data_IF_495921543685
#
_entry.id   IF_495921543685
#
_cell.length_a   1.000
_cell.length_b   1.000
_cell.length_c   1.000
_cell.angle_alpha   90.00
_cell.angle_beta   90.00
_cell.angle_gamma   90.00
#
_symmetry.space_group_name_H-M   'P 1'
#
loop_
_entity.id
_entity.type
_entity.pdbx_description
1 polymer ?
#
# COMPACT_ATOMS: atom_id res chain seq x y z
N UNK A 1 -40.39 37.65 -10.40
CA UNK A 1 -40.19 37.86 -9.08
C UNK A 1 -38.86 38.01 -8.57
N UNK A 2 -38.88 39.49 -8.20
CA UNK A 2 -37.91 39.97 -7.40
C UNK A 2 -38.34 39.65 -5.92
N UNK A 3 -37.44 39.04 -4.90
CA UNK A 3 -37.06 39.47 -3.96
C UNK A 3 -36.30 39.19 -2.90
N UNK A 4 -35.33 39.94 -2.78
CA UNK A 4 -34.13 40.27 -2.09
C UNK A 4 -34.59 40.31 -0.74
N UNK A 5 -33.91 40.15 0.45
CA UNK A 5 -33.86 40.15 1.71
C UNK A 5 -32.22 39.81 2.10
N UNK A 6 -31.13 41.06 2.72
CA UNK A 6 -30.16 40.76 3.89
C UNK A 6 -30.30 40.68 5.12
N UNK A 7 -29.74 40.10 5.55
CA UNK A 7 -29.57 40.30 7.15
C UNK A 7 -28.23 39.44 7.32
N UNK A 8 -26.84 40.46 7.45
CA UNK A 8 -26.53 41.04 8.48
C UNK A 8 -25.76 40.37 9.64
N UNK A 9 -24.39 40.57 9.51
CA UNK A 9 -23.10 40.18 9.83
C UNK A 9 -23.28 40.59 11.38
N UNK A 10 -22.86 39.64 12.24
CA UNK A 10 -22.38 39.92 13.57
C UNK A 10 -20.52 39.34 13.65
N UNK A 11 -19.68 40.03 13.72
CA UNK A 11 -18.54 39.99 13.64
C UNK A 11 -18.26 39.84 15.81
N UNK A 12 -17.84 39.17 15.98
CA UNK A 12 -17.16 38.89 17.43
C UNK A 12 -15.27 38.61 16.93
N UNK A 13 -15.28 40.02 17.64
CA UNK A 13 -13.58 39.68 17.73
C UNK A 13 -13.05 39.15 18.67
N UNK A 14 -12.78 38.20 18.92
CA UNK A 14 -11.66 37.29 20.03
C UNK A 14 -10.30 37.74 19.86
N UNK A 15 -9.32 38.53 20.79
CA UNK A 15 -8.07 38.89 21.25
C UNK A 15 -7.20 37.28 21.04
N UNK A 16 -6.33 37.74 20.07
CA UNK A 16 -5.24 36.29 20.74
C UNK A 16 -4.05 36.87 21.84
N UNK A 17 -4.16 35.78 22.95
CA UNK A 17 -3.42 36.05 23.90
C UNK A 17 -1.96 35.06 23.51
N UNK A 18 -0.99 35.89 23.40
CA UNK A 18 0.31 35.03 23.00
C UNK A 18 0.95 35.08 24.85
N UNK A 19 2.09 34.36 24.73
CA UNK A 19 2.73 33.87 25.76
C UNK A 19 3.78 34.51 26.59
N UNK A 20 4.28 34.62 27.81
CA UNK A 20 5.13 34.82 28.35
C UNK A 20 6.56 34.91 28.16
N UNK A 21 7.28 36.18 28.41
CA UNK A 21 8.76 35.61 27.55
C UNK A 21 9.39 34.85 28.32
N UNK A 22 10.52 34.08 27.88
CA UNK A 22 11.80 33.51 28.58
C UNK A 22 13.01 34.36 30.05
N UNK A 23 12.67 33.63 30.84
CA UNK A 23 13.87 34.30 31.97
C UNK A 23 15.20 34.18 31.52
N UNK A 24 15.97 35.33 31.31
CA UNK A 24 17.78 35.12 31.22
C UNK A 24 18.51 34.79 33.04
N UNK A 25 18.84 33.99 32.52
CA UNK A 25 19.69 33.70 33.88
C UNK A 25 21.35 34.08 33.44
N UNK A 26 22.30 34.63 34.10
CA UNK A 26 23.46 35.24 34.14
C UNK A 26 24.66 34.29 34.03
N UNK A 27 25.40 34.61 33.43
CA UNK A 27 27.14 34.81 33.50
C UNK A 27 27.34 34.73 35.03
N UNK A 28 28.57 33.40 35.66
CA UNK A 28 29.17 33.77 36.46
C UNK A 28 30.33 33.31 35.93
N UNK A 29 31.43 33.78 35.93
CA UNK A 29 32.72 33.31 35.08
C UNK A 29 33.91 32.74 35.92
N UNK A 30 34.28 32.15 35.02
CA UNK A 30 36.23 32.13 35.71
C UNK A 30 36.77 31.32 36.40
N UNK A 31 37.70 30.08 36.42
CA UNK A 31 38.91 30.00 37.03
C UNK A 31 39.17 28.75 36.28
N UNK A 32 40.53 29.04 35.46
CA UNK A 32 41.46 27.52 35.15
C UNK A 32 42.24 27.58 36.19
N UNK A 33 43.11 26.12 35.90
CA UNK A 33 44.54 26.15 36.13
C UNK A 33 45.33 26.15 35.52
N UNK A 34 46.69 26.77 35.50
CA UNK A 34 47.87 26.86 34.47
C UNK A 34 48.58 26.39 35.42
N UNK A 35 48.91 25.32 34.42
CA UNK A 35 50.83 24.34 34.19
C UNK A 35 51.04 23.44 33.15
N UNK A 36 51.84 23.52 32.40
CA UNK A 36 52.16 22.66 31.49
C UNK A 36 53.39 21.83 32.36
N UNK A 37 53.16 20.59 32.18
CA UNK A 37 54.66 19.38 32.82
C UNK A 37 55.00 19.29 31.03
N UNK A 38 55.90 19.48 30.95
CA UNK A 38 56.99 19.06 30.11
C UNK A 38 57.61 18.10 30.53
N UNK A 39 57.95 16.74 29.37
CA UNK A 39 59.00 15.72 29.73
C UNK A 39 59.98 15.89 29.62
N UNK A 40 61.23 15.44 30.54
CA UNK A 40 62.82 14.83 30.25
C UNK A 40 62.55 13.35 30.63
N UNK A 41 63.57 13.01 29.84
CA UNK A 41 63.88 11.41 29.39
C UNK A 41 65.51 11.75 30.50
N UNK A 42 65.36 10.65 31.38
CA UNK A 42 66.60 10.22 31.79
C UNK A 42 67.59 8.88 32.07
N UNK A 43 68.56 8.36 32.63
CA UNK A 43 68.54 7.21 31.54
C UNK A 43 68.76 6.08 32.40
N UNK A 44 68.53 5.16 31.52
CA UNK A 44 69.66 3.43 31.36
C UNK A 44 70.23 2.98 32.91
N UNK A 45 69.60 2.60 33.98
CA UNK A 45 70.05 1.31 34.67
C UNK A 45 70.13 -0.26 34.06
N UNK A 46 71.07 -0.86 33.86
CA UNK A 46 70.84 -1.57 33.46
C UNK A 46 70.37 -2.94 34.70
N UNK A 47 69.53 -3.75 34.31
CA UNK A 47 69.53 -5.01 35.17
C UNK A 47 68.67 -6.25 34.23
N UNK A 48 69.84 -7.29 33.30
CA UNK A 48 69.76 -8.74 33.40
C UNK A 48 68.27 -9.10 32.75
N UNK A 49 68.91 -9.34 31.17
CA UNK A 49 67.96 -10.25 30.53
C UNK A 49 68.00 -11.69 30.90
N UNK A 50 66.50 -12.03 31.54
CA UNK A 50 66.49 -13.40 31.77
C UNK A 50 65.04 -14.04 30.57
N UNK A 51 64.65 -13.64 29.45
CA UNK A 51 63.90 -14.83 28.60
C UNK A 51 62.50 -14.96 29.43
N UNK A 52 61.15 -14.05 29.30
CA UNK A 52 60.01 -14.78 29.27
C UNK A 52 59.72 -15.73 28.29
N UNK A 53 60.94 -16.00 27.09
CA UNK A 53 60.54 -16.84 25.74
C UNK A 53 60.90 -17.99 26.44
N UNK A 54 62.06 -18.80 27.46
CA UNK A 54 62.58 -19.44 27.69
C UNK A 54 61.61 -20.54 29.00
N UNK A 55 60.40 -19.44 29.01
CA UNK A 55 59.15 -20.43 29.84
C UNK A 55 58.41 -20.92 29.09
N UNK A 56 57.85 -20.24 27.89
CA UNK A 56 56.94 -20.88 27.15
C UNK A 56 57.40 -22.12 26.41
N UNK A 57 58.73 -21.73 26.15
CA UNK A 57 59.01 -23.22 25.37
C UNK A 57 59.47 -24.74 25.93
N UNK A 58 58.83 -24.50 27.48
CA UNK A 58 58.80 -25.59 28.45
C UNK A 58 57.70 -25.78 28.51
N UNK A 59 56.51 -25.40 27.99
CA UNK A 59 55.56 -25.96 28.42
C UNK A 59 54.84 -26.29 26.91
N UNK A 60 55.58 -26.33 25.61
CA UNK A 60 55.62 -26.73 24.48
C UNK A 60 55.65 -28.10 24.07
N UNK A 61 56.48 -28.59 25.08
CA UNK A 61 56.76 -29.99 24.75
C UNK A 61 56.48 -31.18 25.89
N UNK A 62 55.91 -31.00 26.65
CA UNK A 62 54.88 -31.63 27.47
C UNK A 62 53.59 -32.66 27.09
N UNK A 63 53.77 -34.02 26.81
CA UNK A 63 52.84 -34.59 26.49
C UNK A 63 51.50 -34.23 26.71
N UNK A 64 50.99 -33.32 27.99
CA UNK A 64 50.30 -32.57 28.40
C UNK A 64 49.57 -31.81 27.54
N UNK A 65 50.54 -30.93 27.15
CA UNK A 65 50.11 -29.83 26.55
C UNK A 65 49.64 -30.16 24.71
N UNK A 66 50.38 -31.27 24.28
CA UNK A 66 50.12 -31.73 23.07
C UNK A 66 48.83 -32.60 22.72
N UNK A 67 48.12 -33.47 23.88
CA UNK A 67 46.88 -34.16 24.51
C UNK A 67 45.89 -32.64 24.95
N UNK A 68 46.16 -31.77 25.43
CA UNK A 68 44.95 -30.57 25.53
C UNK A 68 45.04 -29.94 24.21
N UNK A 69 45.87 -29.70 23.50
CA UNK A 69 45.45 -29.06 21.85
C UNK A 69 44.78 -30.13 21.11
N UNK A 70 44.90 -31.40 21.26
CA UNK A 70 44.34 -32.06 20.80
C UNK A 70 43.03 -32.28 21.21
N UNK A 71 42.51 -32.27 22.03
CA UNK A 71 41.00 -32.16 22.76
C UNK A 71 40.42 -30.71 22.38
N UNK A 72 41.06 -29.97 22.51
CA UNK A 72 40.41 -28.47 21.93
C UNK A 72 40.31 -28.78 20.59
N UNK A 73 40.84 -29.18 19.45
CA UNK A 73 41.51 -29.43 17.94
C UNK A 73 39.77 -30.01 17.76
N UNK A 74 40.08 -31.31 18.29
CA UNK A 74 38.72 -32.10 18.55
C UNK A 74 37.52 -31.67 18.44
N UNK A 75 37.49 -31.04 19.98
CA UNK A 75 36.29 -30.25 20.70
C UNK A 75 35.56 -29.31 19.85
N UNK A 76 36.70 -28.34 18.79
CA UNK A 76 36.24 -27.68 18.05
C UNK A 76 35.86 -27.96 16.40
N UNK A 77 36.41 -29.56 16.51
CA UNK A 77 36.22 -29.95 14.89
C UNK A 77 34.51 -30.32 15.55
N UNK A 78 34.18 -31.21 16.42
CA UNK A 78 33.00 -31.81 16.32
C UNK A 78 32.11 -30.59 17.17
N UNK A 79 32.18 -29.40 17.16
CA UNK A 79 31.57 -28.22 17.38
C UNK A 79 31.18 -27.83 16.28
N UNK A 80 31.99 -27.79 14.88
CA UNK A 80 31.90 -27.31 13.66
C UNK A 80 31.16 -28.51 13.01
N UNK A 81 31.38 -29.74 13.10
CA UNK A 81 29.88 -30.21 12.45
C UNK A 81 29.05 -30.63 13.25
N UNK A 82 28.83 -30.55 14.32
CA UNK A 82 27.62 -29.84 15.17
C UNK A 82 26.63 -28.59 14.98
N UNK A 83 27.73 -27.45 14.54
CA UNK A 83 27.03 -26.52 14.38
C UNK A 83 26.49 -26.33 12.86
N UNK A 84 27.31 -27.28 12.02
CA UNK A 84 27.05 -27.63 10.22
C UNK A 84 25.85 -28.70 10.60
N UNK A 85 26.09 -28.85 11.07
CA UNK A 85 24.84 -30.24 11.15
C UNK A 85 23.37 -29.86 11.69
N UNK A 86 23.52 -29.09 12.61
CA UNK A 86 22.75 -28.13 13.01
C UNK A 86 21.77 -26.93 11.97
N UNK A 87 22.83 -26.66 11.23
CA UNK A 87 22.23 -25.62 9.95
C UNK A 87 21.63 -26.61 9.26
N UNK A 88 22.35 -27.58 8.64
CA UNK A 88 22.00 -28.60 7.93
C UNK A 88 20.16 -29.18 8.07
N UNK A 89 19.81 -29.53 9.96
CA UNK A 89 18.98 -30.44 10.24
C UNK A 89 17.98 -29.65 10.42
N UNK A 90 18.48 -28.59 11.86
CA UNK A 90 17.14 -27.55 12.23
C UNK A 90 17.41 -26.54 10.31
N UNK A 91 16.87 -26.62 9.58
CA UNK A 91 16.82 -25.70 8.83
C UNK A 91 16.55 -24.32 9.15
N UNK A 92 16.91 -23.51 8.09
CA UNK A 92 16.94 -21.62 9.16
C UNK A 92 14.88 -22.15 9.20
N UNK A 93 15.18 -21.75 10.20
CA UNK A 93 13.74 -21.49 10.48
C UNK A 93 13.41 -19.79 10.12
N UNK A 94 12.97 -19.87 9.12
CA UNK A 94 12.68 -19.05 8.15
C UNK A 94 10.96 -18.17 9.03
N UNK A 95 12.28 -17.51 9.80
CA UNK A 95 11.16 -16.68 10.62
C UNK A 95 9.49 -16.40 10.69
N UNK A 96 8.68 -16.59 10.61
CA UNK A 96 7.58 -17.11 9.96
C UNK A 96 7.24 -15.55 8.97
N UNK A 97 7.27 -16.20 8.02
CA UNK A 97 7.16 -14.52 7.42
C UNK A 97 5.99 -14.89 6.42
N UNK A 98 4.62 -14.73 7.25
CA UNK A 98 2.78 -14.87 6.29
C UNK A 98 3.03 -13.72 5.24
N UNK A 99 2.75 -14.74 3.77
CA UNK A 99 3.10 -14.18 3.20
C UNK A 99 1.77 -12.53 2.41
N UNK A 100 2.42 -11.53 2.19
CA UNK A 100 1.26 -10.41 1.62
C UNK A 100 0.29 -10.83 0.45
N UNK A 101 0.66 -11.53 -0.26
CA UNK A 101 0.07 -11.67 -1.19
C UNK A 101 -1.05 -12.93 -1.04
N UNK A 102 -2.50 -12.55 -1.80
CA UNK A 102 -3.50 -13.73 -1.34
C UNK A 102 -4.00 -14.14 -2.66
N UNK A 103 -4.55 -15.41 -2.93
CA UNK A 103 -5.08 -15.89 -4.07
C UNK A 103 -6.68 -16.26 -3.29
N UNK A 104 -7.73 -15.48 -4.05
CA UNK A 104 -9.41 -15.74 -3.44
C UNK A 104 -9.89 -16.10 -4.96
N UNK A 105 -10.44 -17.69 -4.94
CA UNK A 105 -11.12 -18.56 -5.09
C UNK A 105 -12.98 -17.70 -5.68
N UNK A 106 -13.08 -17.32 -6.29
CA UNK A 106 -14.65 -16.88 -7.06
C UNK A 106 -15.42 -18.10 -7.42
N UNK A 107 -16.33 -17.81 -6.78
CA UNK A 107 -17.42 -18.89 -7.27
C UNK A 107 -18.25 -18.29 -8.45
N UNK A 108 -17.94 -19.22 -9.88
CA UNK A 108 -18.91 -18.96 -10.92
C UNK A 108 -20.43 -19.24 -11.23
N UNK A 109 -20.86 -17.71 -11.50
CA UNK A 109 -22.10 -17.96 -11.76
C UNK A 109 -22.49 -19.13 -12.84
N UNK A 110 -23.51 -20.10 -12.64
CA UNK A 110 -24.03 -21.17 -13.44
C UNK A 110 -23.18 -21.99 -13.72
N UNK A 111 -23.36 -23.01 -13.19
CA UNK A 111 -23.32 -25.03 -14.00
C UNK A 111 -24.85 -25.43 -13.07
N UNK A 112 -26.01 -25.53 -13.17
CA UNK A 112 -26.37 -26.42 -12.84
C UNK A 112 -26.87 -26.40 -11.47
N UNK A 113 -28.30 -25.48 -11.41
CA UNK A 113 -29.04 -25.94 -10.06
C UNK A 113 -30.15 -26.52 -10.63
N UNK A 114 -30.08 -27.95 -10.03
CA UNK A 114 -30.98 -29.21 -9.66
C UNK A 114 -31.24 -29.35 -8.42
N UNK A 115 -31.69 -29.35 -7.83
CA UNK A 115 -32.31 -29.60 -6.22
C UNK A 115 -32.50 -28.83 -5.13
N UNK A 116 -33.86 -28.88 -5.05
CA UNK A 116 -34.41 -28.00 -4.05
C UNK A 116 -33.93 -28.29 -2.49
N UNK A 117 -34.21 -27.71 -1.16
CA UNK A 117 -34.51 -27.85 0.30
C UNK A 117 -32.73 -27.98 0.96
N UNK A 118 -32.44 -27.07 1.45
CA UNK A 118 -32.20 -27.06 3.07
C UNK A 118 -30.69 -25.86 2.73
N UNK A 119 -31.56 -24.60 4.12
CA UNK A 119 -30.49 -23.78 4.25
C UNK A 119 -28.99 -24.13 4.82
N UNK A 120 -27.77 -24.01 4.46
CA UNK A 120 -26.74 -24.23 4.52
C UNK A 120 -25.78 -23.46 4.41
N UNK A 121 -25.21 -22.58 4.58
CA UNK A 121 -24.04 -21.32 4.50
C UNK A 121 -23.34 -21.92 4.15
N UNK A 122 -22.84 -22.45 3.05
CA UNK A 122 -21.38 -22.72 2.71
C UNK A 122 -19.96 -22.44 3.28
N UNK A 123 -19.83 -23.58 4.35
CA UNK A 123 -18.79 -23.04 5.03
C UNK A 123 -17.50 -23.87 4.28
N UNK A 124 -16.61 -22.46 4.05
CA UNK A 124 -15.54 -22.91 3.89
C UNK A 124 -14.26 -23.40 4.80
N UNK A 125 -14.44 -25.01 4.47
CA UNK A 125 -13.74 -25.90 5.21
C UNK A 125 -12.08 -25.31 5.21
N UNK A 126 -11.76 -24.37 6.19
CA UNK A 126 -10.44 -24.03 6.23
C UNK A 126 -10.26 -23.08 7.02
N UNK A 127 -10.81 -22.29 7.51
CA UNK A 127 -11.05 -21.11 8.03
C UNK A 127 -10.89 -20.96 9.16
N UNK A 128 -10.16 -21.37 9.69
CA UNK A 128 -9.41 -20.79 11.45
C UNK A 128 -9.43 -18.85 11.28
N UNK A 129 -10.40 -18.52 12.11
CA UNK A 129 -10.57 -17.19 12.52
C UNK A 129 -9.73 -16.89 12.38
N UNK A 130 -8.80 -16.49 11.64
CA UNK A 130 -7.60 -15.50 10.83
C UNK A 130 -8.84 -14.16 11.22
N UNK A 131 -8.40 -13.49 12.63
CA UNK A 131 -8.38 -11.75 12.58
C UNK A 131 -8.06 -11.16 11.55
N UNK A 132 -9.06 -10.62 10.86
CA UNK A 132 -8.99 -9.46 9.78
C UNK A 132 -7.63 -8.46 9.80
N UNK A 133 -7.10 -8.10 9.17
CA UNK A 133 -6.04 -7.52 9.54
C UNK A 133 -6.87 -5.64 9.41
N UNK A 134 -6.58 -5.14 10.33
CA UNK A 134 -7.23 -3.81 10.80
C UNK A 134 -6.75 -2.58 9.98
N UNK A 135 -7.12 -2.28 9.26
CA UNK A 135 -6.46 -0.45 8.35
C UNK A 135 -7.32 -0.09 8.19
N UNK A 136 -7.36 1.74 7.79
CA UNK A 136 -7.51 2.89 7.77
C UNK A 136 -8.63 2.09 6.06
N UNK A 137 -7.47 1.99 5.24
CA UNK A 137 -8.03 1.52 4.03
C UNK A 137 -7.46 0.66 3.09
N UNK A 138 -8.42 -0.01 2.37
CA UNK A 138 -7.25 -1.06 1.29
C UNK A 138 -7.27 -0.68 0.25
N UNK A 139 -6.27 -0.09 -0.94
CA UNK A 139 -6.42 -0.04 -1.83
C UNK A 139 -6.03 -1.24 -3.04
N UNK A 140 -6.90 -1.29 -4.00
CA UNK A 140 -6.99 -2.59 -4.85
C UNK A 140 -6.22 -2.14 -6.13
N UNK A 141 -5.18 -1.92 -6.42
CA UNK A 141 -4.81 -1.26 -7.95
C UNK A 141 -4.67 -2.58 -9.17
N UNK A 142 -6.13 -2.09 -9.94
CA UNK A 142 -6.68 -2.98 -10.93
C UNK A 142 -5.38 -2.60 -12.08
N UNK A 143 -4.43 -3.87 -12.31
CA UNK A 143 -3.67 -4.19 -13.39
C UNK A 143 -4.06 -5.30 -14.61
N UNK A 144 -3.50 -5.78 -15.29
CA UNK A 144 -3.46 -7.11 -16.17
C UNK A 144 -2.35 -7.09 -16.69
N UNK A 145 -2.04 -8.41 -17.37
CA UNK A 145 -1.09 -9.29 -17.88
C UNK A 145 -0.57 -8.24 -18.83
N UNK A 146 -1.01 -7.32 -19.16
CA UNK A 146 -0.27 -5.85 -20.38
C UNK A 146 0.03 -4.81 -19.35
N UNK A 147 0.23 -4.75 -18.41
CA UNK A 147 0.69 -3.99 -17.61
C UNK A 147 1.81 -3.85 -16.24
N UNK A 148 2.53 -4.91 -17.16
CA UNK A 148 3.88 -5.33 -16.15
C UNK A 148 5.27 -3.62 -16.51
N UNK A 149 4.88 -2.99 -17.60
CA UNK A 149 5.77 -1.99 -17.27
C UNK A 149 5.06 -0.98 -16.16
N UNK A 150 3.98 -0.97 -16.32
CA UNK A 150 2.74 0.21 -15.12
C UNK A 150 3.06 -0.16 -13.80
N UNK A 151 3.30 -1.79 -13.32
CA UNK A 151 3.55 -2.08 -12.33
C UNK A 151 5.35 -2.00 -11.97
N UNK A 152 5.82 -1.89 -12.93
CA UNK A 152 7.47 -1.70 -12.57
C UNK A 152 7.58 -0.25 -12.10
N UNK A 153 6.79 0.20 -12.69
CA UNK A 153 6.74 1.98 -12.60
C UNK A 153 6.48 2.55 -11.32
N UNK A 154 5.10 1.91 -10.85
CA UNK A 154 4.34 1.95 -9.61
C UNK A 154 5.57 1.42 -8.83
N UNK A 155 6.22 0.65 -8.72
CA UNK A 155 7.19 -0.12 -7.97
C UNK A 155 8.15 1.01 -7.59
N UNK A 156 8.74 1.45 -8.41
CA UNK A 156 9.54 2.68 -8.67
C UNK A 156 9.28 4.07 -7.82
N UNK A 157 7.70 4.57 -7.66
CA UNK A 157 7.52 5.65 -7.36
C UNK A 157 6.89 5.33 -5.73
N UNK A 158 5.36 6.00 -5.98
CA UNK A 158 4.31 5.41 -4.95
C UNK A 158 4.18 3.96 -4.14
N UNK A 159 4.63 3.43 -4.88
CA UNK A 159 3.88 1.74 -4.40
C UNK A 159 5.87 1.13 -4.34
N UNK A 160 6.63 1.37 -3.39
CA UNK A 160 8.07 0.65 -2.97
C UNK A 160 7.68 -1.08 -3.53
N UNK A 161 8.94 -1.42 -4.31
CA UNK A 161 9.19 -2.79 -4.14
C UNK A 161 9.43 -3.82 -3.26
N UNK A 162 10.63 -3.07 -2.53
CA UNK A 162 10.37 -3.87 -1.10
C UNK A 162 9.52 -4.08 -0.44
N UNK A 163 9.78 -5.35 0.37
CA UNK A 163 8.61 -5.53 1.40
C UNK A 163 9.11 -4.57 2.74
N UNK A 164 10.31 -4.20 2.92
CA UNK A 164 9.83 -3.17 3.86
C UNK A 164 9.99 -1.73 3.61
N UNK A 165 10.05 -1.88 2.45
CA UNK A 165 9.81 -0.51 1.65
C UNK A 165 8.14 -0.16 1.55
N UNK A 166 7.32 -1.37 1.40
CA UNK A 166 5.60 -1.50 1.53
C UNK A 166 5.46 -1.50 2.81
N UNK A 167 5.69 -1.76 3.81
CA UNK A 167 5.35 -2.23 4.93
C UNK A 167 5.33 -1.33 5.83
N UNK A 168 6.82 -0.16 5.28
CA UNK A 168 6.70 1.26 6.08
C UNK A 168 5.90 2.17 5.54
N UNK A 169 5.41 2.05 3.91
CA UNK A 169 4.11 2.79 3.32
C UNK A 169 3.00 2.78 4.40
N UNK A 170 2.65 1.26 4.59
CA UNK A 170 0.91 0.76 5.36
C UNK A 170 1.13 1.10 6.14
N UNK A 171 2.46 0.97 7.29
CA UNK A 171 2.35 1.29 8.65
C UNK A 171 2.22 2.78 8.76
N UNK A 172 2.96 3.49 7.80
CA UNK A 172 2.83 5.24 8.05
C UNK A 172 1.70 6.00 7.34
N UNK A 173 1.01 5.43 6.62
CA UNK A 173 -0.49 5.91 5.81
C UNK A 173 -1.69 5.32 6.38
N UNK A 174 -1.65 3.97 7.35
CA UNK A 174 -2.53 3.23 7.90
C UNK A 174 -3.47 2.33 6.68
N UNK A 175 -2.68 2.39 5.37
CA UNK A 175 -3.67 1.93 4.27
C UNK A 175 -2.84 0.29 3.70
N UNK A 176 -3.59 -0.29 3.39
CA UNK A 176 -2.54 -1.90 2.92
C UNK A 176 -2.92 -1.40 1.15
N UNK A 177 -1.69 -2.21 0.71
CA UNK A 177 -1.73 -2.11 -1.68
C UNK A 177 -1.49 -3.43 -1.93
N UNK A 178 -2.54 -3.55 -2.87
CA UNK A 178 -2.11 -4.87 -3.32
C UNK A 178 -2.61 -4.43 -4.87
N UNK A 179 -1.57 -4.98 -5.32
CA UNK A 179 -1.95 -5.46 -7.46
C UNK A 179 -3.18 -6.05 -7.70
N UNK A 180 -4.46 -5.94 -7.95
CA UNK A 180 -5.39 -6.73 -8.15
C UNK A 180 -5.07 -7.27 -9.63
N UNK A 181 -4.94 -8.47 -9.58
CA UNK A 181 -5.32 -9.32 -10.82
C UNK A 181 -5.86 -10.37 -11.26
N UNK A 182 -6.77 -10.77 -12.15
CA UNK A 182 -7.23 -12.02 -12.22
C UNK A 182 -5.99 -13.12 -13.00
N UNK A 183 -6.80 -13.96 -13.53
CA UNK A 183 -6.12 -15.40 -14.79
C UNK A 183 -5.94 -15.07 -15.88
N UNK A 184 -5.57 -15.97 -16.73
CA UNK A 184 -5.46 -16.16 -17.82
C UNK A 184 -5.40 -17.59 -18.33
N UNK A 185 -5.69 -17.96 -19.59
CA UNK A 185 -5.48 -19.22 -19.73
C UNK A 185 -4.32 -19.35 -20.79
N UNK A 186 -3.22 -18.31 -21.07
CA UNK A 186 -2.53 -18.50 -21.40
C UNK A 186 -0.82 -18.72 -20.28
N UNK A 187 -0.70 -20.21 -20.14
CA UNK A 187 0.23 -20.89 -19.48
C UNK A 187 1.40 -19.74 -19.39
N UNK A 188 2.34 -19.14 -20.37
CA UNK A 188 2.90 -18.50 -20.18
C UNK A 188 3.47 -17.15 -19.49
N UNK A 189 2.06 -16.23 -19.79
CA UNK A 189 1.61 -15.13 -18.93
C UNK A 189 1.81 -15.57 -17.09
N UNK A 190 0.93 -16.63 -17.23
CA UNK A 190 0.57 -16.90 -16.23
C UNK A 190 1.92 -17.08 -15.20
N UNK A 191 2.64 -18.26 -15.54
CA UNK A 191 4.13 -18.99 -15.62
C UNK A 191 4.77 -17.11 -15.57
N UNK A 192 4.46 -16.15 -15.78
CA UNK A 192 5.28 -15.18 -15.85
C UNK A 192 5.06 -13.61 -14.43
N UNK A 193 3.45 -14.23 -14.24
CA UNK A 193 3.48 -14.05 -12.94
C UNK A 193 3.44 -14.20 -11.71
N UNK A 194 3.59 -15.83 -11.82
CA UNK A 194 3.89 -16.74 -10.74
C UNK A 194 5.13 -15.88 -10.59
N UNK A 195 6.10 -15.99 -10.97
CA UNK A 195 7.69 -15.64 -10.99
C UNK A 195 7.85 -13.75 -10.23
N UNK A 196 6.60 -13.37 -10.86
CA UNK A 196 6.48 -11.80 -10.21
C UNK A 196 5.87 -11.53 -8.96
N UNK A 197 4.93 -12.57 -8.54
CA UNK A 197 4.23 -12.64 -6.86
C UNK A 197 4.98 -13.80 -6.26
N UNK A 198 6.43 -14.29 -6.88
CA UNK A 198 7.21 -15.05 -5.89
C UNK A 198 8.37 -13.85 -5.80
N UNK A 199 8.91 -12.71 -6.47
CA UNK A 199 9.74 -11.55 -6.43
C UNK A 199 9.03 -10.73 -5.38
N UNK A 200 7.98 -10.52 -5.28
CA UNK A 200 7.47 -8.67 -5.00
C UNK A 200 6.39 -9.39 -4.06
N UNK A 201 5.56 -10.22 -3.74
CA UNK A 201 4.57 -10.80 -2.60
C UNK A 201 3.73 -9.34 -2.69
N UNK A 202 3.60 -9.23 -3.66
CA UNK A 202 2.16 -7.72 -3.41
C UNK A 202 0.60 -7.79 -4.28
N UNK A 203 0.23 -9.11 -4.76
CA UNK A 203 -0.55 -9.31 -5.36
C UNK A 203 -2.11 -9.78 -4.53
N UNK A 204 -3.13 -9.17 -5.19
CA UNK A 204 -4.05 -9.67 -5.04
C UNK A 204 -4.63 -10.68 -6.34
N UNK A 205 -4.92 -12.16 -6.43
CA UNK A 205 -4.81 -12.84 -7.26
C UNK A 205 -6.59 -13.19 -6.93
N UNK A 206 -7.19 -12.82 -8.04
CA UNK A 206 -8.40 -13.01 -8.26
C UNK A 206 -8.66 -14.40 -9.62
N UNK A 207 -9.49 -15.54 -9.07
CA UNK A 207 -10.06 -16.29 -10.19
C UNK A 207 -11.19 -16.16 -11.28
N UNK A 208 -10.93 -14.98 -11.76
CA UNK A 208 -11.48 -14.47 -12.90
C UNK A 208 -10.95 -14.10 -13.76
N UNK A 209 -11.23 -14.35 -14.94
CA UNK A 209 -10.68 -14.41 -16.24
C UNK A 209 -10.27 -12.89 -16.63
N UNK A 210 -8.95 -12.50 -17.31
CA UNK A 210 -8.65 -11.38 -17.39
C UNK A 210 -9.50 -10.89 -18.70
N UNK A 211 -10.12 -9.96 -18.99
CA UNK A 211 -10.74 -9.48 -19.95
C UNK A 211 -11.12 -8.21 -19.67
N UNK A 212 -11.27 -7.04 -21.00
CA UNK A 212 -11.91 -5.86 -20.13
C UNK A 212 -13.33 -5.54 -20.41
N UNK A 213 -13.93 -6.63 -20.89
CA UNK A 213 -15.47 -6.81 -20.68
C UNK A 213 -15.95 -7.19 -19.37
N UNK A 214 -14.93 -8.17 -18.92
CA UNK A 214 -14.95 -8.82 -17.25
C UNK A 214 -14.37 -7.45 -16.28
N UNK A 215 -14.32 -5.97 -16.58
CA UNK A 215 -13.88 -5.52 -15.17
C UNK A 215 -14.90 -5.08 -14.71
N UNK A 216 -16.13 -4.83 -14.62
CA UNK A 216 -16.97 -4.50 -14.00
C UNK A 216 -17.29 -6.14 -12.30
N UNK A 217 -17.19 -7.13 -13.15
CA UNK A 217 -17.15 -8.01 -12.39
C UNK A 217 -15.88 -8.33 -11.38
N UNK A 218 -14.62 -8.68 -12.27
CA UNK A 218 -13.44 -8.20 -11.00
C UNK A 218 -13.39 -7.06 -10.51
N UNK A 219 -14.05 -5.81 -10.30
CA UNK A 219 -14.42 -4.99 -8.85
C UNK A 219 -14.97 -5.63 -8.57
N UNK A 220 -15.93 -6.07 -8.71
CA UNK A 220 -16.95 -6.21 -7.33
C UNK A 220 -16.35 -7.73 -6.39
N UNK A 221 -15.50 -8.73 -7.17
CA UNK A 221 -14.74 -9.67 -6.67
C UNK A 221 -13.44 -9.26 -6.02
N UNK A 222 -12.99 -8.01 -6.40
CA UNK A 222 -12.09 -7.28 -5.62
C UNK A 222 -12.73 -7.07 -4.16
N UNK A 223 -13.41 -6.16 -4.21
CA UNK A 223 -14.11 -5.93 -2.88
C UNK A 223 -14.61 -6.74 -2.05
N UNK A 224 -15.44 -7.94 -2.64
CA UNK A 224 -15.79 -8.86 -2.02
C UNK A 224 -14.44 -9.71 -1.26
N UNK A 225 -13.58 -9.94 -1.63
CA UNK A 225 -11.98 -10.36 -1.66
C UNK A 225 -11.45 -9.68 -0.52
N UNK A 226 -11.63 -8.12 -0.81
CA UNK A 226 -10.85 -7.10 0.19
C UNK A 226 -11.73 -7.09 1.48
N UNK A 227 -12.57 -6.86 1.35
CA UNK A 227 -13.70 -7.05 2.90
C UNK A 227 -13.70 -8.41 3.65
N UNK A 228 -13.32 -9.54 3.22
CA UNK A 228 -13.08 -10.69 3.67
C UNK A 228 -11.74 -11.15 4.42
N UNK A 229 -10.78 -10.35 3.84
CA UNK A 229 -9.36 -10.12 3.96
C UNK A 229 -8.83 -9.45 5.16
N UNK A 230 -9.67 -7.95 5.13
CA UNK A 230 -9.40 -6.65 5.66
C UNK A 230 -10.17 -5.98 6.34
N UNK A 231 -10.24 -5.53 7.75
CA UNK A 231 -11.28 -4.89 8.26
C UNK A 231 -10.98 -3.25 8.22
N UNK A 232 -10.98 -2.90 7.24
CA UNK A 232 -10.75 -1.31 6.55
C UNK A 232 -11.95 -0.31 7.21
N UNK A 233 -11.58 0.84 7.27
CA UNK A 233 -12.35 1.87 7.23
C UNK A 233 -12.90 2.16 5.83
N UNK A 234 -12.58 2.09 4.51
CA UNK A 234 -12.43 2.09 3.11
C UNK A 234 -12.09 0.98 2.20
N UNK A 235 -12.71 1.08 1.29
CA UNK A 235 -11.85 -0.28 0.15
C UNK A 235 -12.24 0.72 -1.08
N UNK A 236 -10.89 1.08 -1.34
CA UNK A 236 -10.18 1.85 -2.54
C UNK A 236 -10.06 1.51 -4.14
N UNK A 237 -10.41 1.39 -5.07
CA UNK A 237 -10.26 1.06 -6.12
C UNK A 237 -9.41 1.96 -7.04
N UNK A 238 -8.26 1.60 -7.45
CA UNK A 238 -7.10 2.77 -8.03
C UNK A 238 -6.71 1.73 -9.54
N UNK A 239 -6.66 2.63 -10.37
CA UNK A 239 -6.22 2.10 -12.15
C UNK A 239 -4.04 2.15 -11.81
N UNK A 240 -3.73 1.15 -12.60
CA UNK A 240 -2.48 1.20 -12.48
C UNK A 240 -1.26 2.04 -13.47
N UNK A 241 -2.41 2.87 -14.15
CA UNK A 241 -2.01 4.48 -14.54
C UNK A 241 -2.44 5.77 -14.31
N UNK A 242 -2.34 5.68 -12.61
CA UNK A 242 -2.56 7.33 -12.52
C UNK A 242 -1.22 7.27 -11.37
N UNK A 243 -0.79 8.47 -10.92
CA UNK A 243 -0.44 8.67 -10.07
C UNK A 243 -0.69 9.38 -8.69
N UNK A 244 -0.42 8.15 -7.74
CA UNK A 244 -1.13 8.19 -6.35
C UNK A 244 -0.41 9.01 -5.39
N UNK A 245 -0.88 9.56 -4.21
CA UNK A 245 -0.14 10.42 -3.09
C UNK A 245 -0.39 9.79 -2.16
N UNK A 246 -0.25 8.67 -1.58
CA UNK A 246 -0.70 7.60 -0.25
C UNK A 246 -0.43 8.21 0.98
N UNK A 247 -0.24 9.31 1.10
CA UNK A 247 -0.18 10.54 2.59
C UNK A 247 -1.33 11.13 2.34
N UNK A 248 -1.72 11.95 0.92
CA UNK A 248 -2.99 12.61 0.91
C UNK A 248 -4.02 11.73 0.81
N UNK A 249 -4.33 10.64 0.37
CA UNK A 249 -5.12 9.63 -0.10
C UNK A 249 -5.56 9.27 1.71
N UNK A 250 -4.60 8.79 2.42
CA UNK A 250 -5.34 8.35 4.11
C UNK A 250 -5.47 9.70 4.70
N UNK A 251 -4.87 11.06 4.28
CA UNK A 251 -5.70 12.31 5.06
C UNK A 251 -7.39 12.24 4.53
N UNK A 252 -7.48 12.00 3.33
CA UNK A 252 -8.72 12.44 2.95
C UNK A 252 -9.98 10.84 3.69
N UNK A 253 -9.18 9.71 3.39
CA UNK A 253 -10.13 9.12 4.38
C UNK A 253 -10.28 9.11 5.79
N UNK A 254 -9.52 9.66 6.19
CA UNK A 254 -9.73 10.25 7.81
C UNK A 254 -10.26 11.15 8.34
N UNK A 255 -10.94 11.70 7.30
CA UNK A 255 -11.46 12.99 7.56
C UNK A 255 -13.12 12.26 8.17
N UNK A 256 -13.50 13.18 9.43
CA UNK A 256 -14.84 12.97 9.79
C UNK A 256 -15.89 13.02 8.68
N UNK A 257 -16.76 12.12 8.94
CA UNK A 257 -17.78 12.66 8.08
C UNK A 257 -19.48 12.34 8.66
N UNK A 258 -20.88 13.16 8.43
CA UNK A 258 -21.70 12.59 8.81
C UNK A 258 -22.27 10.94 8.45
N UNK A 259 -22.39 10.97 7.63
CA UNK A 259 -22.66 9.75 7.11
C UNK A 259 -21.52 8.59 6.93
N UNK A 260 -22.11 7.26 7.58
CA UNK A 260 -21.71 6.19 7.20
C UNK A 260 -21.26 5.47 5.68
N UNK A 261 -22.01 5.76 5.17
CA UNK A 261 -22.19 5.04 3.89
C UNK A 261 -21.89 5.70 2.91
N UNK A 262 -20.86 6.03 2.41
CA UNK A 262 -19.86 6.96 1.46
C UNK A 262 -19.79 6.23 0.36
N UNK A 263 -19.51 6.78 -0.58
CA UNK A 263 -18.92 7.17 -2.25
C UNK A 263 -17.93 8.06 -2.67
N UNK A 264 -17.01 7.95 -2.57
CA UNK A 264 -15.95 8.80 -2.44
C UNK A 264 -15.47 8.80 -3.85
N UNK A 265 -15.41 10.05 -4.37
CA UNK A 265 -14.45 10.28 -5.46
C UNK A 265 -14.75 11.35 -6.55
N UNK A 266 -14.02 11.12 -7.96
CA UNK A 266 -14.71 12.75 -8.33
C UNK A 266 -15.55 12.55 -9.30
N UNK A 267 -16.79 13.13 -8.81
CA UNK A 267 -17.88 12.71 -9.32
C UNK A 267 -17.79 13.85 -10.88
N UNK A 268 -18.65 13.07 -11.55
CA UNK A 268 -18.87 13.16 -12.86
C UNK A 268 -20.28 13.26 -13.69
N UNK A 269 -20.38 13.58 -14.89
CA UNK A 269 -22.03 12.91 -15.72
C UNK A 269 -21.34 12.92 -17.25
N UNK A 270 -22.12 12.96 -17.62
CA UNK A 270 -21.27 12.53 -19.06
C UNK A 270 -22.29 11.83 -20.43
N UNK A 271 -21.74 11.87 -21.14
CA UNK A 271 -22.72 11.45 -22.00
C UNK A 271 -23.00 9.95 -22.33
N UNK A 272 -24.48 8.86 -22.78
CA UNK A 272 -24.27 7.87 -22.68
C UNK A 272 -23.59 7.19 -24.51
N UNK A 273 -22.36 6.87 -24.24
CA UNK A 273 -22.44 6.11 -25.62
C UNK A 273 -23.05 5.17 -26.46
N UNK A 274 -23.67 5.51 -27.34
CA UNK A 274 -24.94 4.42 -28.15
C UNK A 274 -24.10 4.18 -29.35
N UNK A 275 -22.73 4.68 -29.88
CA UNK A 275 -22.29 4.26 -31.00
C UNK A 275 -21.47 3.15 -31.03
N UNK A 276 -21.80 1.58 -31.72
CA UNK A 276 -20.87 0.65 -31.06
C UNK A 276 -19.90 0.59 -31.52
N UNK A 277 -19.07 1.71 -32.48
CA UNK A 277 -17.39 1.97 -32.67
C UNK A 277 -16.34 2.82 -31.19
N UNK A 278 -17.67 3.31 -30.45
CA UNK A 278 -16.73 3.82 -29.52
C UNK A 278 -16.38 2.93 -28.46
N UNK A 279 -14.89 3.52 -27.99
CA UNK A 279 -14.40 2.42 -27.38
C UNK A 279 -15.44 2.36 -25.97
N UNK A 280 -16.83 3.11 -25.13
CA UNK A 280 -17.56 3.02 -24.35
C UNK A 280 -18.52 2.91 -24.43
N UNK A 281 -18.78 2.15 -26.11
CA UNK A 281 -20.51 1.94 -25.93
C UNK A 281 -21.07 0.56 -24.57
N UNK A 282 -22.09 1.34 -24.64
CA UNK A 282 -23.50 0.35 -23.72
C UNK A 282 -23.83 0.17 -24.50
N UNK A 283 -24.02 -1.28 -24.64
CA UNK A 283 -25.53 -1.91 -25.28
C UNK A 283 -26.51 -1.70 -24.39
N UNK A 284 -26.68 -1.61 -23.29
CA UNK A 284 -27.70 -1.71 -22.68
C UNK A 284 -28.12 0.15 -22.10
N UNK A 285 -27.87 0.73 -23.22
CA UNK A 285 -28.48 2.38 -23.25
C UNK A 285 -29.92 2.89 -23.19
N UNK A 286 -30.66 1.85 -23.91
CA UNK A 286 -31.95 2.13 -23.68
C UNK A 286 -32.59 1.99 -22.14
N UNK A 287 -31.90 1.43 -21.59
CA UNK A 287 -31.87 1.02 -20.26
C UNK A 287 -31.53 2.57 -19.23
N UNK A 288 -30.87 3.05 -19.68
CA UNK A 288 -30.09 4.44 -19.39
C UNK A 288 -30.65 5.78 -20.19
N UNK A 289 -30.73 6.88 -19.51
CA UNK A 289 -30.71 8.35 -20.51
C UNK A 289 -29.86 8.46 -21.54
N UNK A 290 -29.68 10.12 -22.14
CA UNK A 290 -28.93 9.93 -23.20
C UNK A 290 -27.80 10.81 -22.15
N UNK A 291 -27.37 10.56 -20.74
CA UNK A 291 -27.00 11.20 -20.11
C UNK A 291 -26.52 10.10 -18.70
N UNK A 292 -25.21 9.71 -18.22
CA UNK A 292 -25.26 9.24 -17.03
C UNK A 292 -25.81 10.15 -15.55
N UNK A 293 -26.23 8.73 -15.29
CA UNK A 293 -26.24 9.62 -13.72
C UNK A 293 -25.16 10.09 -12.77
N UNK A 294 -24.87 10.92 -12.09
CA UNK A 294 -23.53 11.45 -11.58
C UNK A 294 -23.05 9.85 -10.82
N UNK A 295 -21.57 9.99 -11.46
CA UNK A 295 -20.68 8.82 -10.84
C UNK A 295 -19.57 9.06 -10.52
N UNK A 296 -18.78 8.61 -9.64
CA UNK A 296 -16.99 8.54 -10.24
C UNK A 296 -16.60 8.13 -11.28
N UNK A 297 -15.35 9.00 -11.79
CA UNK A 297 -14.48 8.21 -12.41
C UNK A 297 -14.05 7.32 -12.16
N UNK A 298 -13.79 6.29 -12.85
CA UNK A 298 -13.14 4.90 -12.94
C UNK A 298 -11.98 5.08 -12.60
N UNK A 299 -10.87 6.36 -12.78
CA UNK A 299 -9.20 5.95 -12.38
C UNK A 299 -9.17 5.45 -11.07
N UNK A 300 -9.85 6.10 -10.20
CA UNK A 300 -10.00 6.08 -8.64
C UNK A 300 -11.27 6.06 -7.88
N UNK A 301 -12.00 5.58 -7.18
CA UNK A 301 -12.70 5.60 -6.30
C UNK A 301 -12.49 5.42 -5.05
N UNK A 302 -13.25 5.60 -3.49
CA UNK A 302 -13.27 4.67 -2.13
C UNK A 302 -14.81 4.42 -2.00
N UNK A 303 -14.85 3.18 -1.52
CA UNK A 303 -16.40 2.80 -0.66
C UNK A 303 -16.15 2.72 0.24
N UNK A 304 -16.82 3.06 1.73
CA UNK A 304 -16.96 2.72 3.01
C UNK A 304 -17.39 1.52 3.24
N UNK A 305 -16.63 0.65 4.30
CA UNK A 305 -16.78 -0.42 4.71
C UNK A 305 -18.28 -1.00 4.91
N UNK A 306 -19.37 -0.24 5.26
CA UNK A 306 -20.52 0.00 5.20
C UNK A 306 -21.56 -0.48 3.39
N UNK A 307 -21.10 0.17 2.93
CA UNK A 307 -21.16 0.17 1.56
C UNK A 307 -20.81 -1.21 0.54
N UNK A 308 -19.27 -1.41 1.34
CA UNK A 308 -19.17 -2.87 0.72
C UNK A 308 -19.58 -4.20 1.31
N UNK A 309 -20.04 -3.86 3.16
CA UNK A 309 -20.62 -5.27 3.53
C UNK A 309 -22.10 -5.62 2.84
N UNK A 310 -22.77 -4.16 2.13
CA UNK A 310 -24.07 -4.11 1.43
C UNK A 310 -23.40 -4.93 -0.26
N UNK A 311 -22.65 -4.63 -0.66
CA UNK A 311 -22.48 -5.39 -1.95
C UNK A 311 -21.83 -6.89 -1.77
N UNK A 312 -21.13 -7.23 -0.54
CA UNK A 312 -20.96 -8.62 -0.25
C UNK A 312 -22.25 -9.32 0.07
N UNK A 313 -23.31 -8.64 0.41
CA UNK A 313 -24.47 -9.52 0.84
C UNK A 313 -26.01 -9.80 -0.39
N UNK A 314 -25.38 -8.94 -1.01
CA UNK A 314 -25.90 -8.86 -2.63
C UNK A 314 -25.79 -10.26 -3.34
N UNK A 315 -26.90 -10.75 -3.40
CA UNK A 315 -27.11 -11.99 -4.36
C UNK A 315 -26.57 -11.79 -5.53
N UNK A 316 -25.74 -13.04 -6.09
CA UNK A 316 -25.51 -13.07 -7.45
C UNK A 316 -26.84 -12.42 -8.32
N UNK A 317 -26.61 -11.81 -9.57
CA UNK A 317 -27.35 -11.28 -10.43
C UNK A 317 -28.68 -10.25 -10.08
N UNK A 318 -28.44 -9.53 -8.42
CA UNK A 318 -29.45 -9.15 -8.14
C UNK A 318 -29.79 -7.49 -8.54
N UNK A 319 -28.32 -7.43 -8.65
CA UNK A 319 -28.19 -6.00 -9.45
C UNK A 319 -27.79 -5.95 -10.64
N UNK A 320 -27.84 -4.78 -12.00
CA UNK A 320 -27.78 -4.70 -13.66
C UNK A 320 -26.47 -4.46 -13.49
N UNK A 321 -25.29 -5.32 -14.47
CA UNK A 321 -24.09 -5.00 -14.56
C UNK A 321 -24.43 -4.26 -15.74
N UNK A 322 -23.16 -3.04 -16.51
CA UNK A 322 -23.10 -2.30 -17.72
C UNK A 322 -22.03 -2.72 -18.05
N UNK A 323 -21.81 -2.62 -19.04
CA UNK A 323 -20.32 -2.56 -20.08
C UNK A 323 -19.09 -1.99 -18.96
N UNK A 324 -19.63 -0.50 -18.60
CA UNK A 324 -18.44 0.34 -18.18
C UNK A 324 -18.30 0.03 -16.57
N UNK A 325 -17.22 -0.10 -15.71
CA UNK A 325 -17.15 -0.46 -14.48
C UNK A 325 -17.90 0.59 -13.37
N UNK A 326 -17.17 1.80 -13.86
CA UNK A 326 -17.25 2.94 -13.07
C UNK A 326 -18.69 2.87 -13.05
N UNK A 327 -19.83 3.21 -14.69
CA UNK A 327 -20.81 2.81 -14.42
C UNK A 327 -21.70 2.04 -13.73
N UNK A 328 -21.23 0.71 -13.81
CA UNK A 328 -21.51 -0.56 -13.08
C UNK A 328 -22.23 0.09 -11.41
N UNK A 329 -20.66 0.34 -10.83
CA UNK A 329 -20.71 0.93 -9.70
C UNK A 329 -21.56 2.10 -9.28
N UNK A 330 -21.47 3.09 -9.89
CA UNK A 330 -22.39 4.41 -9.66
C UNK A 330 -23.64 3.86 -9.77
N UNK A 331 -24.24 3.30 -10.97
CA UNK A 331 -25.53 2.72 -10.78
C UNK A 331 -25.73 2.25 -9.30
N UNK A 332 -25.18 1.56 -8.64
CA UNK A 332 -25.08 0.72 -7.56
C UNK A 332 -25.39 1.30 -6.17
N UNK A 333 -24.33 2.42 -6.39
CA UNK A 333 -24.57 3.34 -5.04
C UNK A 333 -25.97 4.44 -5.51
N UNK A 334 -26.32 4.78 -6.32
CA UNK A 334 -27.89 5.12 -6.54
C UNK A 334 -28.61 4.08 -6.26
N UNK A 335 -28.67 3.41 -6.23
CA UNK A 335 -29.98 1.68 -6.00
C UNK A 335 -29.92 1.33 -4.35
N UNK A 336 -28.64 2.01 -4.11
CA UNK A 336 -28.25 1.75 -2.53
C UNK A 336 -28.56 2.79 -1.12
N UNK A 337 -29.04 3.97 -2.03
CA UNK A 337 -29.21 5.50 -1.67
C UNK A 337 -27.34 5.46 -0.81
N UNK A 338 -26.82 5.11 -1.16
CA UNK A 338 -25.07 5.84 -1.03
C UNK A 338 -24.80 7.80 -1.29
N UNK A 339 -24.24 7.75 0.11
CA UNK A 339 -24.06 9.57 -0.34
C UNK A 339 -22.51 9.40 -0.93
N UNK A 340 -23.11 10.25 -2.39
CA UNK A 340 -21.55 11.15 -2.98
C UNK A 340 -21.26 11.98 -2.35
N UNK A 341 -19.66 12.08 -2.67
CA UNK A 341 -19.23 12.66 -2.09
C UNK A 341 -18.13 12.99 -2.99
N UNK A 342 -18.34 14.09 -4.17
CA UNK A 342 -17.26 14.57 -4.67
C UNK A 342 -15.84 15.53 -4.23
N UNK A 343 -14.84 14.99 -4.65
CA UNK A 343 -13.39 15.68 -4.12
C UNK A 343 -12.67 15.61 -5.39
N UNK A 344 -12.40 16.95 -5.90
CA UNK A 344 -11.63 17.55 -7.02
C UNK A 344 -9.95 16.78 -6.92
N UNK A 345 -9.40 16.64 -6.19
CA UNK A 345 -8.14 16.32 -5.45
C UNK A 345 -7.92 14.74 -6.29
N UNK A 346 -8.86 13.76 -6.49
CA UNK A 346 -8.47 12.68 -6.99
C UNK A 346 -8.93 12.86 -8.81
N UNK A 347 -8.90 14.06 -9.12
CA UNK A 347 -9.01 13.96 -10.50
C UNK A 347 -8.07 15.38 -11.20
N UNK A 348 -6.64 15.71 -10.20
CA UNK A 348 -6.17 16.75 -10.65
C UNK A 348 -4.92 16.23 -12.49
N UNK A 349 -4.99 17.29 -13.12
CA UNK A 349 -4.24 16.77 -14.14
C UNK A 349 -2.76 17.21 -14.49
N UNK A 350 -2.41 17.96 -12.68
CA UNK A 350 -1.42 18.24 -12.37
C UNK A 350 -0.82 18.13 -10.83
N UNK A 351 0.05 17.47 -10.42
CA UNK A 351 0.61 17.96 -8.47
C UNK A 351 0.36 19.08 -8.40
N UNK A 352 -0.52 19.29 -7.12
CA UNK A 352 -0.85 20.45 -6.68
C UNK A 352 -0.49 20.42 -4.91
N UNK A 353 -0.51 21.32 -4.04
CA UNK A 353 -0.18 21.03 -2.90
C UNK A 353 -0.79 19.52 -1.57
N UNK A 354 -2.57 19.62 -2.23
CA UNK A 354 -3.86 19.33 -1.86
C UNK A 354 -3.82 18.44 -2.84
N UNK A 355 -3.21 17.88 -4.31
CA UNK A 355 -3.97 16.58 -5.01
C UNK A 355 -3.28 15.26 -4.80
N UNK A 356 -4.92 14.03 -4.47
CA UNK A 356 -4.28 12.99 -3.80
C UNK A 356 -4.25 12.05 -4.99
N UNK A 357 -4.71 12.14 -6.28
CA UNK A 357 -4.17 11.15 -7.17
C UNK A 357 -4.31 12.41 -8.75
N UNK A 358 -3.48 11.80 -9.60
CA UNK A 358 -2.99 12.56 -10.64
C UNK A 358 -3.20 11.49 -12.21
N UNK A 359 -3.93 12.17 -12.86
CA UNK A 359 -4.07 11.91 -13.97
C UNK A 359 -4.73 12.51 -15.74
N UNK A 360 -4.47 12.11 -16.66
CA UNK A 360 -4.72 12.90 -17.78
C UNK A 360 -6.33 13.30 -18.14
N UNK A 361 -6.56 13.79 -17.65
CA UNK A 361 -7.97 14.15 -18.12
C UNK A 361 -8.35 15.54 -19.22
N UNK A 362 -9.05 15.49 -19.94
CA UNK A 362 -9.79 14.01 -20.79
C UNK A 362 -9.10 13.38 -21.40
N UNK A 363 -7.75 13.90 -21.55
CA UNK A 363 -6.80 13.24 -23.01
C UNK A 363 -6.60 11.65 -22.96
N UNK A 364 -6.96 11.32 -21.89
CA UNK A 364 -6.68 9.93 -21.05
C UNK A 364 -7.27 9.38 -21.05
N UNK A 365 -7.29 8.13 -20.25
CA UNK A 365 -8.39 7.34 -19.55
C UNK A 365 -7.28 7.19 -17.95
N UNK A 366 -6.29 7.61 -18.10
CA UNK A 366 -5.53 7.80 -16.24
C UNK A 366 -4.93 8.79 -17.25
N UNK A 367 -3.28 8.25 -17.07
CA UNK A 367 -1.93 8.95 -16.98
C UNK A 367 -2.23 8.74 -18.96
N UNK A 368 -1.38 9.48 -19.85
CA UNK A 368 -0.81 9.83 -21.32
C UNK A 368 0.67 8.66 -20.90
N UNK A 369 1.04 7.72 -21.83
CA UNK A 369 2.35 7.03 -21.51
C UNK A 369 2.61 7.03 -20.11
N UNK A 370 1.67 5.66 -19.48
CA UNK A 370 1.79 6.24 -17.81
C UNK A 370 3.18 5.36 -17.48
N UNK A 371 4.22 4.56 -17.91
CA UNK A 371 5.32 4.37 -17.46
C UNK A 371 6.43 5.20 -17.34
N UNK A 372 6.37 5.92 -18.47
CA UNK A 372 7.19 7.74 -18.18
C UNK A 372 6.95 8.13 -17.17
N UNK A 373 5.62 8.69 -17.23
CA UNK A 373 4.77 9.61 -16.50
C UNK A 373 4.65 10.32 -15.10
N UNK A 374 4.38 8.36 -14.92
CA UNK A 374 4.98 8.45 -13.20
C UNK A 374 6.17 8.42 -13.00
N UNK A 375 7.10 8.33 -13.47
CA UNK A 375 8.46 8.38 -13.46
C UNK A 375 8.65 10.00 -13.25
N UNK A 376 8.17 10.79 -14.37
CA UNK A 376 8.53 11.74 -14.46
C UNK A 376 7.74 12.78 -13.45
N UNK A 377 6.82 12.72 -12.73
CA UNK A 377 5.92 12.88 -11.76
C UNK A 377 6.32 12.99 -10.10
N UNK A 378 7.39 11.62 -9.98
CA UNK A 378 7.59 11.09 -8.79
C UNK A 378 9.13 12.07 -9.05
N UNK A 379 9.84 12.64 -9.17
CA UNK A 379 10.93 13.64 -9.82
C UNK A 379 10.54 15.33 -9.11
N UNK A 380 8.73 15.08 -9.05
CA UNK A 380 8.87 16.96 -8.79
C UNK A 380 8.19 16.84 -7.46
N UNK A 381 8.95 18.15 -6.40
CA UNK A 381 9.30 18.40 -5.38
C UNK A 381 7.67 18.27 -4.90
N UNK A 382 6.87 18.88 -5.49
CA UNK A 382 5.36 19.42 -4.98
C UNK A 382 4.35 17.65 -5.11
N UNK A 383 4.56 16.92 -5.53
CA UNK A 383 4.06 15.59 -5.99
C UNK A 383 4.87 14.78 -4.44
N UNK A 384 5.69 14.76 -4.43
CA UNK A 384 6.03 14.35 -3.01
C UNK A 384 6.13 14.78 -1.92
N UNK A 385 5.73 16.32 -1.58
CA UNK A 385 5.04 16.72 -0.49
C UNK A 385 6.21 17.37 -0.07
N UNK A 386 7.67 17.37 -0.50
CA UNK A 386 8.63 18.28 -0.27
C UNK A 386 8.54 19.80 -0.41
N UNK A 387 8.26 20.40 0.32
CA UNK A 387 8.16 21.96 0.46
C UNK A 387 9.49 22.63 -0.12
N UNK A 388 9.81 22.92 -0.97
CA UNK A 388 11.24 23.92 -0.75
C UNK A 388 11.44 24.80 0.31
N UNK A 389 11.93 24.30 1.36
CA UNK A 389 12.25 25.77 2.02
C UNK A 389 13.49 26.42 1.30
N UNK A 390 12.81 27.18 0.75
CA UNK A 390 13.71 28.08 0.19
C UNK A 390 13.03 29.35 -0.35
N UNK A 391 12.83 30.50 0.24
CA UNK A 391 13.82 31.34 1.35
C UNK A 391 13.32 32.87 1.58
N UNK A 392 13.42 33.21 2.42
CA UNK A 392 13.34 34.55 2.81
C UNK A 392 14.20 35.30 2.37
N UNK A 393 14.03 36.17 1.67
CA UNK A 393 14.87 37.34 0.86
C UNK A 393 14.29 38.65 0.49
#
# INVERSE_FOLDING_TARGET
YEAATNAVAATSQVRPTNPPPPRSVYEAGVAMPKSPKVFYARPSGAASSTTWFSRLRRLSSSPLFSLACLIFGLAGIVFGLAATSRALVAGYRCRHFEPTSVAVAWQKPGLGEGGDGGGGGGAFDGAVSRKRQKVLGFVGIQTGFGSTGRRRSLRKTWMPSTREGLLRLEKATGLAFRFVIGRTTDASKMAALKKEVEEYDDFMLLDIEEQYSMLPYKTIAFFKAAYQLFDATFFVKADDDIYLRPDRLSLLLARERTHSQIYLGCMKKGPVFTDPKLKWYEPLSNLLGKEYFIHAYGPIYALSAEVVASLVALRNNSFRMFSNEDVTIGSWMLAMNVNHEHDQTLCEPDCTSSSVAVWDIPKCSGLCNPEEKLLQLHQKDICLGRVNSVSDG
#
